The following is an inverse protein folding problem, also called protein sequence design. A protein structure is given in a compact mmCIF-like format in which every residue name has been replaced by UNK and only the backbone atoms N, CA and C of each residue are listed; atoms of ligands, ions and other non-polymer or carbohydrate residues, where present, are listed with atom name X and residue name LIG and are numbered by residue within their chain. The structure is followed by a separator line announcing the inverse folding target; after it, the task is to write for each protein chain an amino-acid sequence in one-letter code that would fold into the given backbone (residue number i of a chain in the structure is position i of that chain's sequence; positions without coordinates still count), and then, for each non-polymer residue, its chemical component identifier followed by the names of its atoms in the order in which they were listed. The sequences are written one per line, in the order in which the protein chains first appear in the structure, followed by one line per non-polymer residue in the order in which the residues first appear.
data_IF_341198676986
#
_entry.id   IF_341198676986
#
_cell.length_a   1.000
_cell.length_b   1.000
_cell.length_c   1.000
_cell.angle_alpha   90.00
_cell.angle_beta   90.00
_cell.angle_gamma   90.00
#
_symmetry.space_group_name_H-M   'P 1'
#
loop_
_entity.id
_entity.type
_entity.pdbx_description
1 polymer ?
#
# COMPACT_ATOMS: atom_id res chain seq x y z
N UNK A 1 -30.16 -0.40 22.49
CA UNK A 1 -28.88 0.42 22.09
C UNK A 1 -28.61 0.04 20.76
N UNK A 2 -28.31 -1.34 21.10
CA UNK A 2 -27.49 -1.91 19.50
C UNK A 2 -28.16 -2.30 18.31
N UNK A 3 -29.77 -2.48 18.72
CA UNK A 3 -30.53 -3.02 17.36
C UNK A 3 -30.64 -1.26 16.75
N UNK A 4 -30.64 -0.10 17.37
CA UNK A 4 -30.58 1.19 16.83
C UNK A 4 -29.38 1.57 15.86
N UNK A 5 -28.15 0.97 16.14
CA UNK A 5 -27.63 1.68 15.18
C UNK A 5 -27.28 0.13 14.61
N UNK A 6 -27.93 -0.96 14.08
CA UNK A 6 -27.37 -1.70 12.83
C UNK A 6 -28.52 -1.25 11.79
N UNK A 7 -29.63 -0.89 12.28
CA UNK A 7 -31.24 -0.31 11.57
C UNK A 7 -30.30 1.19 10.68
N UNK A 8 -29.77 1.43 11.40
CA UNK A 8 -28.99 2.96 10.82
C UNK A 8 -27.90 2.60 9.79
N UNK A 9 -27.34 1.65 10.53
CA UNK A 9 -26.00 1.63 9.24
C UNK A 9 -26.77 0.77 8.26
N UNK A 10 -27.62 0.14 8.57
CA UNK A 10 -28.22 -0.61 6.88
C UNK A 10 -29.27 0.71 6.30
N UNK A 11 -29.50 1.54 6.88
CA UNK A 11 -30.12 2.78 5.92
C UNK A 11 -29.51 3.28 5.34
N UNK A 12 -27.72 3.52 6.21
CA UNK A 12 -27.41 4.51 5.83
C UNK A 12 -25.76 3.69 5.18
N UNK A 13 -26.17 2.31 4.71
CA UNK A 13 -24.80 1.51 3.78
C UNK A 13 -23.40 1.68 4.15
N UNK A 14 -23.17 2.62 5.12
CA UNK A 14 -22.22 2.05 6.12
C UNK A 14 -21.26 1.63 6.30
N UNK A 15 -21.71 0.23 6.43
CA UNK A 15 -20.84 -1.12 6.68
C UNK A 15 -20.71 -1.48 5.06
N UNK A 16 -21.66 -1.74 4.47
CA UNK A 16 -21.28 -1.72 3.36
C UNK A 16 -19.97 -1.10 2.23
N UNK A 17 -20.36 0.59 2.52
CA UNK A 17 -19.13 1.57 1.89
C UNK A 17 -17.42 1.14 2.78
N UNK A 18 -17.44 0.76 4.06
CA UNK A 18 -16.80 0.19 4.80
C UNK A 18 -16.22 -1.19 4.13
N UNK A 19 -17.27 -2.14 4.22
CA UNK A 19 -16.34 -3.92 3.80
C UNK A 19 -15.89 -3.44 2.00
N UNK A 20 -16.38 -2.60 1.41
CA UNK A 20 -15.88 -2.53 0.09
C UNK A 20 -14.79 -1.79 0.27
N UNK A 21 -14.55 -0.61 0.65
CA UNK A 21 -13.51 -0.01 0.94
C UNK A 21 -12.01 -0.70 1.28
N UNK A 22 -12.49 -1.66 2.45
CA UNK A 22 -11.51 -2.57 2.74
C UNK A 22 -11.13 -3.41 1.97
N UNK A 23 -11.92 -3.98 1.55
CA UNK A 23 -11.50 -5.24 0.30
C UNK A 23 -10.70 -4.35 -0.74
N UNK A 24 -10.90 -3.50 -1.57
CA UNK A 24 -10.20 -2.59 -2.65
C UNK A 24 -8.55 -2.28 -2.15
N UNK A 25 -8.81 -1.86 -0.94
CA UNK A 25 -7.85 -1.59 0.01
C UNK A 25 -6.74 -2.80 0.01
N UNK A 26 -6.89 -3.97 0.48
CA UNK A 26 -6.31 -5.30 0.77
C UNK A 26 -6.31 -6.23 -0.54
N UNK A 27 -6.88 -5.66 -1.97
CA UNK A 27 -6.69 -5.90 -2.67
C UNK A 27 -5.31 -5.34 -3.60
N UNK A 28 -5.74 -3.56 -3.28
CA UNK A 28 -4.30 -2.91 -3.96
C UNK A 28 -3.05 -3.62 -3.27
N UNK A 29 -3.08 -3.75 -1.40
CA UNK A 29 -2.04 -4.31 -0.98
C UNK A 29 -1.38 -5.23 -1.29
N UNK A 30 -2.69 -6.48 -1.58
CA UNK A 30 -1.68 -7.69 -2.25
C UNK A 30 -0.88 -7.44 -3.47
N UNK A 31 -0.96 -6.66 -3.91
CA UNK A 31 0.15 -6.21 -5.58
C UNK A 31 1.26 -5.77 -5.01
N UNK A 32 1.13 -4.60 -4.21
CA UNK A 32 2.55 -3.98 -3.26
C UNK A 32 3.48 -5.36 -2.51
N UNK A 33 2.94 -6.24 -1.72
CA UNK A 33 2.97 -7.27 -1.05
C UNK A 33 3.95 -8.21 -2.24
N UNK A 34 3.36 -8.52 -3.56
CA UNK A 34 3.75 -9.38 -4.94
C UNK A 34 5.13 -8.50 -5.28
N UNK A 35 5.46 -7.02 -5.68
CA UNK A 35 6.21 -6.24 -5.74
C UNK A 35 7.40 -6.69 -4.63
N UNK A 36 7.23 -6.45 -3.22
CA UNK A 36 7.78 -6.54 -2.93
C UNK A 36 8.54 -8.17 -2.61
N UNK A 37 8.08 -8.94 -2.75
CA UNK A 37 8.38 -10.44 -2.98
C UNK A 37 9.10 -10.74 -4.13
N UNK A 38 8.88 -10.25 -5.42
CA UNK A 38 9.31 -10.45 -6.52
C UNK A 38 10.67 -10.28 -7.11
N UNK A 39 10.97 -8.66 -6.03
CA UNK A 39 12.46 -8.25 -6.37
C UNK A 39 12.75 -7.96 -4.61
N UNK A 40 13.03 -9.35 -4.29
CA UNK A 40 13.59 -9.06 -3.32
C UNK A 40 13.76 -8.08 -2.09
N UNK A 41 12.62 -7.35 -2.45
CA UNK A 41 12.91 -6.11 -1.50
C UNK A 41 12.25 -6.00 0.28
N UNK A 42 12.11 -7.18 0.64
CA UNK A 42 12.12 -7.55 1.76
C UNK A 42 13.14 -7.41 2.76
N UNK A 43 13.18 -6.68 4.20
CA UNK A 43 13.93 -5.95 4.57
C UNK A 43 15.08 -7.17 5.26
N UNK A 44 16.05 -6.62 5.08
CA UNK A 44 17.35 -7.58 4.82
C UNK A 44 17.43 -8.23 3.90
N UNK A 45 17.21 -8.38 2.71
CA UNK A 45 16.48 -8.73 1.26
C UNK A 45 17.98 -8.55 0.39
N UNK A 46 18.24 -9.89 -0.77
CA UNK A 46 19.11 -9.12 -1.50
C UNK A 46 18.23 -8.67 -2.54
N UNK A 47 18.75 -7.42 -3.34
CA UNK A 47 18.93 -6.53 -4.18
C UNK A 47 18.93 -7.10 -5.49
N UNK A 48 20.05 -8.41 -5.23
CA UNK A 48 20.59 -8.57 -6.72
C UNK A 48 18.87 -8.72 -7.67
N UNK A 49 17.63 -9.52 -7.49
CA UNK A 49 16.59 -9.39 -7.93
C UNK A 49 15.53 -8.59 -8.94
N UNK A 50 16.10 -7.14 -8.00
CA UNK A 50 15.76 -5.76 -8.79
C UNK A 50 16.33 -5.51 -9.24
N UNK A 51 17.78 -5.41 -9.48
CA UNK A 51 18.53 -4.93 -10.24
C UNK A 51 19.05 -5.85 -11.29
N UNK A 52 18.84 -7.16 -11.10
CA UNK A 52 18.65 -8.01 -12.44
C UNK A 52 17.29 -7.52 -13.69
N UNK A 53 16.46 -7.05 -13.06
CA UNK A 53 15.11 -6.55 -13.80
C UNK A 53 15.14 -5.41 -13.08
N UNK A 54 15.66 -3.97 -13.44
CA UNK A 54 14.97 -3.00 -13.31
C UNK A 54 14.24 -2.35 -14.07
N UNK A 55 13.73 -2.71 -15.73
CA UNK A 55 12.68 -2.56 -16.50
C UNK A 55 11.49 -3.05 -16.03
N UNK A 56 11.39 -4.48 -15.59
CA UNK A 56 9.67 -4.76 -14.80
C UNK A 56 9.62 -4.10 -13.32
N UNK A 57 10.99 -4.02 -12.76
CA UNK A 57 10.52 -3.11 -11.36
C UNK A 57 9.56 -1.38 -11.57
N UNK A 58 10.35 -0.94 -12.60
CA UNK A 58 9.79 0.36 -13.44
C UNK A 58 8.33 0.12 -13.04
N UNK A 59 8.18 -0.71 -14.00
CA UNK A 59 6.79 -0.73 -14.65
C UNK A 59 5.97 -1.16 -13.51
N UNK A 60 6.05 -2.51 -12.54
CA UNK A 60 5.10 -2.46 -11.78
C UNK A 60 5.09 -1.78 -10.43
N UNK A 61 6.06 -0.57 -10.07
CA UNK A 61 6.07 0.40 -9.48
C UNK A 61 5.12 1.76 -10.05
N UNK A 62 5.39 1.88 -11.22
CA UNK A 62 4.43 2.83 -12.13
C UNK A 62 2.57 2.37 -11.59
N UNK A 63 2.58 1.36 -12.40
CA UNK A 63 1.52 0.16 -11.52
C UNK A 63 0.69 0.45 -10.49
N UNK A 64 1.58 0.13 -9.30
CA UNK A 64 0.88 0.03 -8.15
C UNK A 64 1.06 1.74 -8.43
N UNK A 65 1.83 2.87 -8.08
CA UNK A 65 1.83 4.21 -7.82
C UNK A 65 0.20 4.63 -8.63
N UNK A 66 0.00 4.32 -9.65
CA UNK A 66 -1.25 4.80 -10.50
C UNK A 66 -2.26 4.29 -10.04
N UNK A 67 -2.24 3.02 -9.83
CA UNK A 67 -3.68 2.20 -8.69
C UNK A 67 -3.77 2.74 -7.15
N UNK A 68 -2.87 3.24 -6.64
CA UNK A 68 -2.83 3.61 -5.47
C UNK A 68 -3.28 5.05 -4.88
N UNK A 69 -2.91 5.52 -5.79
CA UNK A 69 -3.95 7.65 -6.06
C UNK A 69 -4.63 7.65 -5.46
N UNK A 70 -5.85 6.26 -6.20
CA UNK A 70 -7.50 6.68 -6.29
C UNK A 70 -7.81 5.71 -4.78
N UNK A 71 -6.84 4.97 -4.50
CA UNK A 71 -7.25 4.16 -3.24
C UNK A 71 -7.09 5.18 -1.94
N UNK A 72 -6.48 6.30 -2.09
CA UNK A 72 -6.25 7.57 -1.02
C UNK A 72 -7.84 7.81 -0.62
N UNK A 73 -8.61 8.25 -1.77
CA UNK A 73 -9.99 8.41 -1.55
C UNK A 73 -10.71 7.72 -1.11
N UNK A 74 -10.61 6.15 -1.76
CA UNK A 74 -11.37 5.31 -1.47
C UNK A 74 -11.13 5.11 0.12
N UNK A 75 -10.25 4.82 0.78
CA UNK A 75 -9.13 4.59 2.31
C UNK A 75 -9.93 5.83 3.03
N UNK A 76 -10.93 7.25 2.87
CA UNK A 76 -11.60 7.71 3.66
C UNK A 76 -13.43 6.88 4.18
N UNK A 77 -13.49 6.33 3.56
CA UNK A 77 -14.38 4.84 3.67
C UNK A 77 -14.35 4.21 4.76
N UNK A 78 -12.91 3.75 5.62
CA UNK A 78 -12.67 3.05 6.00
C UNK A 78 -12.39 3.44 7.75
N UNK A 79 -13.35 2.31 8.38
CA UNK A 79 -13.49 3.23 9.73
C UNK A 79 -12.42 2.94 10.81
N UNK A 80 -11.80 3.40 11.74
CA UNK A 80 -10.86 2.87 12.43
C UNK A 80 -9.55 3.81 12.01
N UNK A 81 -8.41 2.81 11.71
CA UNK A 81 -7.04 3.27 11.27
C UNK A 81 -7.37 4.57 10.26
N UNK A 82 -6.23 5.53 10.45
CA UNK A 82 -6.46 6.58 9.22
C UNK A 82 -5.25 6.20 7.71
N UNK A 83 -6.67 5.41 7.15
CA UNK A 83 -5.74 4.70 5.73
C UNK A 83 -5.75 5.27 5.24
N UNK A 84 -5.72 7.13 4.91
CA UNK A 84 -5.52 7.55 4.04
C UNK A 84 -4.20 8.05 3.92
N UNK A 85 -4.01 8.28 5.42
CA UNK A 85 -2.25 8.51 5.14
C UNK A 85 -1.50 7.40 5.23
N UNK A 86 -1.79 6.38 5.47
CA UNK A 86 -1.06 5.11 5.44
C UNK A 86 -0.53 4.73 3.82
N UNK A 87 -2.11 4.50 3.36
CA UNK A 87 -1.98 4.99 1.67
C UNK A 87 -0.82 6.15 0.96
N UNK A 88 -1.09 6.77 1.64
CA UNK A 88 -0.32 7.98 0.86
C UNK A 88 1.00 7.75 1.37
N UNK A 89 1.58 7.46 2.16
CA UNK A 89 3.20 7.77 2.73
C UNK A 89 3.22 5.78 1.86
N UNK A 90 2.48 5.60 1.56
CA UNK A 90 3.34 3.71 0.49
C UNK A 90 3.43 4.26 -0.75
N UNK A 91 2.38 5.47 -1.17
CA UNK A 91 2.29 5.14 -2.44
C UNK A 91 3.48 6.20 -2.97
N UNK A 92 4.29 7.41 -1.98
CA UNK A 92 5.07 8.42 -1.94
C UNK A 92 6.23 7.49 -1.84
N UNK A 93 6.15 6.55 -1.40
CA UNK A 93 7.72 5.54 -1.06
C UNK A 93 7.79 4.39 -2.44
N UNK A 94 6.43 4.23 -2.56
CA UNK A 94 6.75 3.00 -4.17
C UNK A 94 7.07 4.46 -5.32
N UNK A 95 6.77 5.68 -5.33
CA UNK A 95 7.35 6.81 -6.30
C UNK A 95 8.98 7.24 -5.83
N UNK A 96 9.09 6.99 -4.92
CA UNK A 96 10.18 7.10 -4.62
C UNK A 96 11.38 6.44 -4.98
N UNK A 97 10.85 5.45 -4.76
CA UNK A 97 11.81 4.10 -4.95
C UNK A 97 11.92 3.77 -6.85
N UNK A 98 11.24 4.20 -7.15
CA UNK A 98 10.42 4.68 -8.89
C UNK A 98 11.60 5.20 -9.07
N UNK A 99 11.89 6.77 -8.76
CA UNK A 99 12.49 7.67 -9.06
C UNK A 99 14.15 7.27 -8.86
N UNK A 100 14.61 6.54 -8.07
CA UNK A 100 16.14 6.47 -7.41
C UNK A 100 16.47 5.29 -8.75
N UNK A 101 15.29 4.44 -9.27
CA UNK A 101 15.62 3.51 -10.35
C UNK A 101 15.47 3.91 -11.23
N UNK A 102 15.08 5.23 -11.72
CA UNK A 102 15.30 5.97 -13.19
C UNK A 102 16.35 6.55 -13.38
N UNK A 103 16.62 7.44 -12.08
CA UNK A 103 18.28 8.31 -11.98
C UNK A 103 19.50 7.42 -10.95
N UNK A 104 20.60 6.86 -11.74
CA UNK A 104 21.25 5.87 -11.72
C UNK A 104 22.35 6.67 -10.59
N UNK A 105 22.65 8.12 -10.65
CA UNK A 105 23.22 8.93 -9.95
C UNK A 105 22.63 9.15 -8.48
N UNK A 106 21.64 7.98 -7.97
CA UNK A 106 20.88 8.48 -6.88
C UNK A 106 21.15 6.66 -6.13
N UNK A 107 21.64 5.71 -6.79
CA UNK A 107 21.32 4.71 -6.74
C UNK A 107 21.61 3.70 -5.52
N UNK A 108 22.97 3.72 -5.26
CA UNK A 108 23.66 2.58 -3.93
C UNK A 108 23.54 3.56 -2.67
N UNK A 109 23.57 4.77 -2.19
CA UNK A 109 23.38 4.74 -1.22
C UNK A 109 21.44 5.28 -0.59
N UNK A 110 20.99 5.89 -1.73
CA UNK A 110 19.45 5.28 -1.05
C UNK A 110 18.73 4.86 -1.48
N UNK A 111 19.03 3.72 -2.64
CA UNK A 111 18.11 2.71 -2.49
C UNK A 111 17.61 1.46 -1.29
N UNK A 112 18.98 1.73 -0.84
CA UNK A 112 18.32 0.65 0.34
C UNK A 112 17.69 1.54 1.26
N UNK A 113 17.86 2.69 1.69
CA UNK A 113 16.74 3.64 2.29
C UNK A 113 15.86 4.01 2.12
N UNK A 114 15.33 3.34 0.69
CA UNK A 114 13.89 3.88 0.01
C UNK A 114 13.35 2.61 0.32
N UNK A 115 13.90 1.42 -0.19
CA UNK A 115 13.78 -0.19 0.14
C UNK A 115 12.94 0.06 1.72
N UNK A 116 13.85 0.28 2.72
CA UNK A 116 13.47 0.67 3.99
C UNK A 116 11.98 1.02 4.69
N UNK A 117 11.99 2.51 3.79
CA UNK A 117 10.73 3.16 3.87
C UNK A 117 9.77 2.60 3.45
N UNK A 118 10.02 2.36 1.93
CA UNK A 118 8.67 1.08 1.38
C UNK A 118 8.37 -0.62 2.21
N UNK A 119 9.17 -0.55 2.86
CA UNK A 119 8.75 -1.68 3.75
C UNK A 119 8.25 -1.59 4.89
N UNK A 120 8.89 -0.46 5.95
CA UNK A 120 8.03 -0.30 6.94
C UNK A 120 6.15 0.82 6.53
N UNK A 121 6.42 1.28 5.28
CA UNK A 121 4.88 1.89 5.58
C UNK A 121 3.69 0.96 4.79
N UNK A 122 4.54 -0.17 4.25
CA UNK A 122 3.64 -1.36 4.06
C UNK A 122 3.29 -2.22 4.98
N UNK A 123 4.03 -2.41 5.84
CA UNK A 123 4.06 -3.12 7.43
C UNK A 123 2.81 -2.42 7.96
N UNK A 124 2.49 -0.93 8.07
CA UNK A 124 1.99 0.01 9.40
C UNK A 124 0.73 -0.31 8.49
N UNK A 125 0.50 -0.61 6.59
CA UNK A 125 -1.08 -0.59 6.26
C UNK A 125 -1.49 -2.11 6.47
N UNK A 126 -0.40 -3.33 6.29
CA UNK A 126 -0.75 -4.31 6.80
C UNK A 126 -1.15 -4.58 8.45
N UNK A 127 -0.51 -4.28 9.34
CA UNK A 127 -1.04 -3.88 10.46
C UNK A 127 -2.61 -3.29 10.79
N UNK A 128 -2.54 -2.02 9.77
CA UNK A 128 -4.26 -1.45 9.77
C UNK A 128 -4.96 -2.54 9.33
N UNK A 129 -4.65 -3.09 7.89
CA UNK A 129 -5.74 -3.86 7.81
C UNK A 129 -5.99 -5.23 8.42
N UNK A 130 -4.82 -6.12 8.92
CA UNK A 130 -5.40 -7.07 9.78
C UNK A 130 -5.91 -6.88 11.62
N UNK A 131 -5.47 -5.40 11.59
CA UNK A 131 -6.55 -5.06 12.92
C UNK A 131 -7.35 -4.78 12.58
N UNK A 132 -8.06 -4.20 11.39
CA UNK A 132 -9.51 -3.70 10.66
C UNK A 132 -10.40 -4.74 10.65
N UNK A 133 -11.52 -5.08 11.21
CA UNK A 133 -12.20 -6.50 10.69
C UNK A 133 -13.41 -6.24 9.65
N UNK A 134 -14.04 -6.80 8.98
CA UNK A 134 -15.70 -6.62 8.58
C UNK A 134 -16.64 -6.20 9.48
N UNK A 135 -17.97 -5.26 9.26
CA UNK A 135 -18.60 -4.64 10.21
C UNK A 135 -20.10 -5.33 8.93
#
# INVERSE_FOLDING_TARGET
MEKLRDNFNFLTGASSRHNRALREVRDWAATVRKLITTYGLAEGGDLAPLLGNIGGAKFDLTGIAYTGRPMIKKAGKIIGFDFTVLIRALVENVENLRLILIRPSLQEERLEQAVSSLNRSFDNLDIAITGTGFK
#
